data_IF_786597330832
#
_entry.id   IF_786597330832
#
_cell.length_a   1.000
_cell.length_b   1.000
_cell.length_c   1.000
_cell.angle_alpha   90.00
_cell.angle_beta   90.00
_cell.angle_gamma   90.00
#
_symmetry.space_group_name_H-M   'P 1'
#
loop_
_entity.id
_entity.type
_entity.pdbx_description
1 polymer ?
#
# COMPACT_ATOMS: atom_id res chain seq x y z
N UNK A 1 -21.24 0.58 -17.62
CA UNK A 1 -21.23 1.00 -16.82
C UNK A 1 -21.03 0.27 -15.52
N UNK A 2 -21.70 -0.61 -15.02
CA UNK A 2 -20.96 -1.92 -14.30
C UNK A 2 -19.71 -2.62 -13.64
N UNK A 3 -19.18 -2.67 -14.63
CA UNK A 3 -17.35 -3.16 -14.88
C UNK A 3 -16.99 -2.01 -14.32
N UNK A 4 -16.59 -1.03 -14.56
CA UNK A 4 -16.00 0.20 -14.17
C UNK A 4 -16.06 0.59 -13.03
N UNK A 5 -17.47 0.61 -12.20
CA UNK A 5 -17.81 0.46 -10.54
C UNK A 5 -17.52 -0.64 -9.53
N UNK A 6 -17.05 -1.93 -10.40
CA UNK A 6 -16.85 -3.36 -9.65
C UNK A 6 -15.04 -3.15 -9.21
N UNK A 7 -14.59 -2.80 -10.69
CA UNK A 7 -13.33 -2.27 -10.48
C UNK A 7 -12.64 -1.35 -9.69
N UNK A 8 -13.66 -0.15 -9.53
CA UNK A 8 -13.23 0.99 -8.50
C UNK A 8 -13.56 0.63 -7.03
N UNK A 9 -14.30 -0.64 -6.81
CA UNK A 9 -14.32 -1.24 -5.64
C UNK A 9 -13.76 -1.79 -5.24
N UNK A 10 -12.93 -3.03 -5.92
CA UNK A 10 -11.98 -3.99 -6.16
C UNK A 10 -10.85 -3.05 -5.59
N UNK A 11 -10.49 -2.27 -6.37
CA UNK A 11 -9.43 -0.87 -5.67
C UNK A 11 -9.31 -0.54 -4.75
N UNK A 12 -10.18 0.30 -4.22
CA UNK A 12 -10.47 0.60 -3.09
C UNK A 12 -10.26 -0.75 -1.98
N UNK A 13 -10.97 -1.81 -2.17
CA UNK A 13 -11.04 -2.77 -0.86
C UNK A 13 -9.31 -2.94 -0.71
N UNK A 14 -8.48 -3.13 -2.31
CA UNK A 14 -6.99 -3.72 -2.07
C UNK A 14 -6.24 -2.33 -1.35
N UNK A 15 -6.31 -0.82 -1.78
CA UNK A 15 -5.91 0.14 -1.42
C UNK A 15 -5.96 -0.38 0.41
N UNK A 16 -7.05 -0.17 1.30
CA UNK A 16 -7.50 -0.67 2.28
C UNK A 16 -6.98 -1.35 3.19
N UNK A 17 -7.12 -2.76 2.62
CA UNK A 17 -6.29 -3.87 3.00
C UNK A 17 -5.10 -4.35 3.45
N UNK A 18 -4.46 -3.68 1.87
CA UNK A 18 -2.70 -4.03 1.98
C UNK A 18 -2.56 -3.23 3.03
N UNK A 19 -2.34 -1.74 3.96
CA UNK A 19 -2.21 -1.13 5.06
C UNK A 19 -2.45 -2.33 6.41
N UNK A 20 -3.74 -2.82 6.60
CA UNK A 20 -4.22 -3.59 7.58
C UNK A 20 -3.77 -4.82 7.54
N UNK A 21 -3.27 -5.56 6.39
CA UNK A 21 -2.69 -7.05 6.35
C UNK A 21 -1.32 -6.61 6.81
N UNK A 22 -0.44 -5.02 6.40
CA UNK A 22 0.93 -5.30 6.87
C UNK A 22 0.82 -4.67 8.77
N UNK A 23 -0.20 -4.40 8.81
CA UNK A 23 0.02 -4.18 10.49
C UNK A 23 -0.61 -5.50 11.11
N UNK A 24 -1.13 -6.52 10.62
CA UNK A 24 -1.34 -7.70 11.42
C UNK A 24 -0.65 -8.55 11.23
N UNK A 25 0.24 -8.56 10.27
CA UNK A 25 1.36 -9.59 10.04
C UNK A 25 2.47 -8.81 10.81
N UNK A 26 3.26 -10.03 11.43
CA UNK A 26 4.51 -9.63 12.22
C UNK A 26 5.73 -8.80 11.89
N UNK A 27 6.03 -7.61 12.94
CA UNK A 27 7.43 -7.40 11.83
C UNK A 27 8.49 -8.14 11.52
N UNK A 28 8.89 -9.25 12.39
CA UNK A 28 9.82 -9.95 11.87
C UNK A 28 9.72 -10.78 10.55
N UNK A 29 8.25 -11.03 10.34
CA UNK A 29 8.07 -11.64 8.92
C UNK A 29 8.40 -11.52 7.78
N UNK A 30 9.41 -10.27 7.09
CA UNK A 30 10.31 -10.43 6.29
C UNK A 30 11.92 -10.63 6.63
N UNK A 31 11.75 -10.66 7.87
CA UNK A 31 13.36 -11.21 8.36
C UNK A 31 13.99 -12.28 7.56
N UNK A 32 12.73 -13.22 7.72
CA UNK A 32 13.00 -14.53 7.72
C UNK A 32 13.35 -14.90 5.99
N UNK A 33 14.31 -15.11 5.58
CA UNK A 33 14.86 -15.19 4.46
C UNK A 33 15.73 -14.38 4.18
N UNK A 34 16.88 -15.18 3.01
CA UNK A 34 17.73 -14.40 2.42
C UNK A 34 17.45 -13.12 1.50
N UNK A 35 17.79 -12.29 2.10
CA UNK A 35 17.61 -11.10 0.95
C UNK A 35 18.45 -10.98 -0.77
N UNK A 36 17.44 -11.88 -1.39
CA UNK A 36 17.86 -12.04 -2.62
C UNK A 36 17.77 -10.64 -3.39
N UNK A 37 18.73 -9.96 -3.18
CA UNK A 37 18.53 -8.84 -3.79
C UNK A 37 18.75 -9.67 -5.60
N UNK A 38 17.38 -9.00 -6.23
CA UNK A 38 17.25 -10.21 -7.67
C UNK A 38 18.50 -8.98 -8.86
N UNK A 39 18.64 -7.62 -8.27
CA UNK A 39 19.55 -6.85 -9.08
C UNK A 39 21.23 -7.31 -8.80
N UNK A 40 21.56 -8.08 -7.59
CA UNK A 40 22.73 -8.49 -7.19
C UNK A 40 22.62 -9.93 -8.23
N UNK A 41 21.53 -10.93 -8.02
CA UNK A 41 21.69 -12.09 -8.84
C UNK A 41 21.68 -11.77 -10.37
N UNK A 42 20.73 -10.97 -10.65
CA UNK A 42 20.85 -10.69 -12.10
C UNK A 42 21.76 -9.50 -12.85
N UNK A 43 22.09 -8.92 -12.04
CA UNK A 43 23.12 -7.63 -12.63
C UNK A 43 24.28 -7.23 -11.93
N UNK A 44 24.53 -8.25 -10.98
CA UNK A 44 25.65 -8.08 -9.93
C UNK A 44 26.22 -6.73 -9.35
N UNK A 45 24.69 -6.10 -9.47
CA UNK A 45 25.52 -4.28 -8.84
C UNK A 45 24.48 -4.24 -7.03
N UNK A 46 25.23 -3.57 -6.40
CA UNK A 46 24.63 -3.50 -4.73
C UNK A 46 23.53 -2.46 -5.38
N UNK A 47 22.29 -3.13 -4.72
CA UNK A 47 21.25 -2.33 -4.82
C UNK A 47 20.83 -1.77 -3.55
N UNK A 48 20.77 -0.51 -3.53
CA UNK A 48 20.65 0.42 -2.30
C UNK A 48 19.32 0.77 -1.53
N UNK A 49 18.64 -0.11 -2.59
CA UNK A 49 17.25 -0.66 -1.56
C UNK A 49 16.88 -1.94 -0.65
N UNK A 50 18.09 -2.59 -0.91
CA UNK A 50 17.84 -3.89 -0.17
C UNK A 50 17.87 -3.45 1.39
N UNK A 51 16.68 -4.54 1.94
CA UNK A 51 16.35 -3.94 3.36
C UNK A 51 15.11 -3.38 3.21
N UNK A 52 14.86 -2.49 2.44
CA UNK A 52 13.80 -1.30 2.52
C UNK A 52 12.54 -1.71 2.89
N UNK A 53 11.80 -3.35 2.26
CA UNK A 53 11.02 -3.00 2.72
C UNK A 53 11.10 -3.71 4.33
N UNK A 54 11.60 -4.67 4.75
CA UNK A 54 11.96 -4.94 6.36
C UNK A 54 12.08 -3.56 6.97
N UNK A 55 12.86 -2.69 6.84
CA UNK A 55 12.77 -1.06 7.34
C UNK A 55 11.31 -0.95 7.72
N UNK A 56 10.83 -0.49 6.17
CA UNK A 56 9.20 0.05 6.19
C UNK A 56 8.74 -1.19 7.04
N UNK A 57 8.59 -2.14 7.48
CA UNK A 57 7.75 -2.94 7.83
C UNK A 57 8.26 -3.04 9.89
N UNK A 58 9.46 -2.94 10.49
CA UNK A 58 9.70 -2.33 11.53
C UNK A 58 9.25 -0.68 11.81
N UNK A 59 9.57 0.06 10.65
CA UNK A 59 8.87 1.27 11.38
C UNK A 59 7.07 1.53 11.10
N UNK A 60 6.01 0.84 10.82
CA UNK A 60 5.15 0.70 10.62
C UNK A 60 4.87 0.28 12.26
N UNK A 61 5.54 -0.96 12.54
CA UNK A 61 5.76 -1.29 14.29
C UNK A 61 6.32 -0.56 15.10
N UNK A 62 6.76 -0.02 14.72
CA UNK A 62 7.55 1.42 15.85
C UNK A 62 9.00 0.73 16.19
N UNK A 63 9.21 -0.05 15.32
CA UNK A 63 11.10 -0.89 15.82
C UNK A 63 11.75 0.28 15.01
N UNK A 64 12.10 1.47 16.02
CA UNK A 64 13.25 2.20 14.76
C UNK A 64 14.12 2.07 14.81
N UNK A 65 15.37 1.29 16.06
CA UNK A 65 16.45 0.85 16.01
C UNK A 65 16.16 -0.04 14.85
N UNK A 66 15.80 -1.19 14.51
CA UNK A 66 15.71 -2.22 13.61
C UNK A 66 15.38 -1.69 12.24
N UNK A 67 14.26 -0.81 11.91
CA UNK A 67 14.38 0.04 11.14
C UNK A 67 15.31 0.71 10.53
N UNK A 68 16.68 1.59 11.04
CA UNK A 68 17.79 2.29 10.67
C UNK A 68 18.34 1.22 10.92
N UNK A 69 18.37 0.23 11.40
CA UNK A 69 19.57 -1.43 11.03
C UNK A 69 19.29 -1.85 9.50
N UNK A 70 18.03 -2.32 9.34
CA UNK A 70 18.00 -2.50 8.14
C UNK A 70 18.02 -1.20 6.57
N UNK A 71 17.96 -0.22 6.91
CA UNK A 71 18.01 0.86 5.88
C UNK A 71 17.72 2.44 6.46
N UNK A 72 18.32 3.10 6.76
CA UNK A 72 18.45 4.23 7.33
C UNK A 72 17.55 5.06 6.58
N UNK A 73 17.41 5.05 5.17
CA UNK A 73 16.74 5.95 4.34
C UNK A 73 14.89 5.47 3.82
N UNK A 74 14.53 4.53 5.13
CA UNK A 74 13.60 3.99 5.38
C UNK A 74 12.75 5.22 5.81
N UNK A 75 13.42 5.93 6.91
CA UNK A 75 12.51 7.37 7.24
C UNK A 75 12.14 8.37 6.97
N UNK A 76 12.89 8.42 5.45
CA UNK A 76 12.56 9.09 4.73
C UNK A 76 11.57 8.68 3.70
N UNK A 77 11.36 7.30 3.24
CA UNK A 77 11.22 6.86 1.73
C UNK A 77 9.64 5.71 2.44
N UNK A 78 9.63 5.67 3.75
CA UNK A 78 8.32 5.08 4.79
C UNK A 78 7.45 6.12 4.30
N UNK A 79 7.48 7.77 4.91
CA UNK A 79 6.83 8.70 5.05
C UNK A 79 6.28 9.49 3.52
N UNK A 80 7.31 9.33 2.81
CA UNK A 80 6.96 9.37 1.36
C UNK A 80 5.53 8.76 0.90
N UNK A 81 5.76 7.84 0.79
CA UNK A 81 4.96 6.11 0.49
C UNK A 81 3.97 6.34 1.33
N UNK A 82 3.59 6.34 2.44
CA UNK A 82 2.34 6.56 3.11
C UNK A 82 2.00 7.78 3.09
N UNK A 83 2.30 9.10 2.37
CA UNK A 83 1.77 10.35 1.84
C UNK A 83 1.59 9.69 0.50
N UNK A 84 1.86 9.58 -0.51
CA UNK A 84 1.19 8.89 -1.15
C UNK A 84 0.28 7.94 -1.27
N UNK A 85 0.53 7.30 -0.52
CA UNK A 85 -0.65 6.00 -0.40
C UNK A 85 -2.08 6.42 0.01
N UNK A 86 -2.17 7.75 0.82
CA UNK A 86 -3.44 8.16 1.65
C UNK A 86 -3.98 9.30 0.61
N UNK A 87 -2.87 10.08 -0.46
CA UNK A 87 -3.38 10.74 -2.09
C UNK A 87 -4.01 9.93 -2.69
N UNK A 88 -3.41 8.81 -2.95
CA UNK A 88 -4.26 7.89 -3.53
C UNK A 88 -5.43 7.22 -3.66
N UNK A 89 -5.27 7.00 -1.88
CA UNK A 89 -6.70 6.43 -1.41
C UNK A 89 -8.15 7.56 -1.63
N UNK A 90 -7.59 9.02 -1.04
CA UNK A 90 -8.41 10.22 -1.15
C UNK A 90 -8.85 10.73 -3.24
N UNK A 91 -7.67 10.56 -3.83
CA UNK A 91 -8.48 10.61 -5.00
C UNK A 91 -9.44 9.52 -5.45
N UNK A 92 -9.29 7.82 -5.40
CA UNK A 92 -9.86 7.17 -5.97
C UNK A 92 -11.24 7.41 -4.88
N UNK A 93 -11.23 7.43 -3.67
CA UNK A 93 -12.60 8.09 -2.67
C UNK A 93 -13.49 8.81 -3.83
N UNK A 94 -13.07 10.02 -3.87
CA UNK A 94 -13.62 10.84 -4.77
C UNK A 94 -14.11 10.51 -6.33
N UNK A 95 -13.93 9.26 -6.85
CA UNK A 95 -14.20 8.80 -8.15
C UNK A 95 -15.54 7.60 -7.67
N UNK A 96 -14.87 6.99 -6.56
CA UNK A 96 -16.44 6.12 -6.11
C UNK A 96 -17.35 7.27 -5.50
N UNK A 97 -17.35 8.13 -5.05
CA UNK A 97 -18.33 9.04 -4.77
C UNK A 97 -19.35 9.55 -5.83
N UNK A 98 -18.01 9.78 -6.87
CA UNK A 98 -19.25 10.55 -7.83
C UNK A 98 -19.99 9.60 -8.49
N UNK A 99 -18.97 8.54 -8.83
CA UNK A 99 -19.30 6.98 -9.61
C UNK A 99 -21.10 6.10 -8.52
N UNK A 100 -21.29 6.76 -7.46
CA UNK A 100 -22.30 6.31 -6.40
C UNK A 100 -23.59 7.24 -6.60
N UNK A 101 -22.60 8.30 -6.85
CA UNK A 101 -24.37 9.32 -6.50
C UNK A 101 -24.63 9.45 -8.14
N UNK A 102 -23.95 9.24 -8.92
CA UNK A 102 -24.56 8.57 -10.64
C UNK A 102 -25.35 7.92 -10.70
N UNK A 103 -24.86 6.34 -10.22
CA UNK A 103 -25.83 5.11 -10.52
C UNK A 103 -27.42 5.52 -8.95
N UNK A 104 -26.91 6.34 -8.03
CA UNK A 104 -28.04 6.48 -7.42
C UNK A 104 -29.12 7.58 -8.24
N UNK A 105 -28.83 8.21 -9.03
CA UNK A 105 -29.72 9.19 -9.91
C UNK A 105 -30.55 7.99 -11.17
N UNK A 106 -29.51 7.22 -11.46
CA UNK A 106 -30.13 6.31 -12.71
C UNK A 106 -31.12 5.14 -12.26
N UNK A 107 -31.42 5.21 -11.04
CA UNK A 107 -32.10 4.19 -9.97
C UNK A 107 -33.11 4.38 -9.96
N UNK A 108 -34.41 3.53 -10.82
CA UNK A 108 -35.59 4.18 -10.68
C UNK A 108 -36.55 4.03 -9.47
N UNK A 109 -36.62 5.21 -8.91
CA UNK A 109 -37.41 5.63 -7.86
C UNK A 109 -38.80 4.28 -7.66
N UNK A 110 -38.59 3.71 -6.50
CA UNK A 110 -39.43 3.04 -6.24
C UNK A 110 -41.20 3.36 -6.53
N UNK A 111 -41.90 2.70 -7.52
CA UNK A 111 -42.99 3.99 -7.50
C UNK A 111 -43.65 3.84 -6.03
N UNK A 112 -44.35 4.74 -5.51
CA UNK A 112 -45.23 4.65 -4.34
C UNK A 112 -46.47 4.26 -4.47
#
# INVERSE_FOLDING_TARGET
MQFRYLYTIAKLVFIVATPIVLLILPADFFDKGEAVCLSRVLFNVECYACGLTRACMHLIHFEFEEAYAYHMLSFVIFPVLAGFWVFWFLKERKVFLKMRAALRQAQPQPQA
#
